data_IF_345583307523
#
_entry.id   IF_345583307523
#
_cell.length_a   1.000
_cell.length_b   1.000
_cell.length_c   1.000
_cell.angle_alpha   90.00
_cell.angle_beta   90.00
_cell.angle_gamma   90.00
#
_symmetry.space_group_name_H-M   'P 1'
#
loop_
_entity.id
_entity.type
_entity.pdbx_description
1 polymer ?
#
# COMPACT_ATOMS: atom_id res chain seq x y z
N UNK A 1 -29.14 -5.03 -5.06
CA UNK A 1 -28.36 -5.52 -4.18
C UNK A 1 -27.96 -4.05 -3.23
N UNK A 2 -28.65 -4.41 -2.37
CA UNK A 2 -28.92 -3.18 -0.75
C UNK A 2 -27.14 -3.07 -0.51
N UNK A 3 -26.97 -1.38 -0.74
CA UNK A 3 -25.98 -1.44 -0.37
C UNK A 3 -25.42 -0.71 1.17
N UNK A 4 -25.08 -1.72 2.14
CA UNK A 4 -25.20 -1.27 3.45
C UNK A 4 -24.62 0.06 3.49
N UNK A 5 -25.10 0.82 4.15
CA UNK A 5 -24.60 2.19 4.19
C UNK A 5 -23.24 2.06 4.95
N UNK A 6 -22.06 3.27 5.07
CA UNK A 6 -20.75 3.13 5.30
C UNK A 6 -21.18 4.01 7.06
N UNK A 7 -20.94 3.08 8.08
CA UNK A 7 -20.52 3.54 9.32
C UNK A 7 -20.56 5.30 9.03
N UNK A 8 -21.30 6.01 10.07
CA UNK A 8 -20.95 7.58 10.35
C UNK A 8 -19.73 8.26 10.58
N UNK A 9 -18.99 7.45 12.01
CA UNK A 9 -17.55 7.32 12.20
C UNK A 9 -16.57 7.58 10.78
N UNK A 10 -17.07 6.51 9.78
CA UNK A 10 -15.79 6.62 8.60
C UNK A 10 -16.24 7.42 7.66
N UNK A 11 -17.14 7.57 7.40
CA UNK A 11 -17.49 8.85 6.05
C UNK A 11 -17.12 10.03 6.94
N UNK A 12 -17.30 10.21 7.80
CA UNK A 12 -16.90 11.37 8.30
C UNK A 12 -15.12 11.43 8.24
N UNK A 13 -14.46 10.34 8.50
CA UNK A 13 -12.91 10.26 8.68
C UNK A 13 -12.73 10.17 6.79
N UNK A 14 -13.47 9.30 6.33
CA UNK A 14 -13.00 9.77 5.08
C UNK A 14 -13.66 11.46 4.34
N UNK A 15 -14.04 12.04 5.11
CA UNK A 15 -14.51 13.34 4.42
C UNK A 15 -13.34 14.31 5.01
N UNK A 16 -13.09 14.32 5.82
CA UNK A 16 -11.82 14.92 6.30
C UNK A 16 -10.91 14.23 5.42
N UNK A 17 -10.19 13.35 4.70
CA UNK A 17 -9.51 12.99 3.92
C UNK A 17 -9.79 13.56 2.79
N UNK A 18 -10.82 13.62 2.39
CA UNK A 18 -11.49 14.11 0.88
C UNK A 18 -11.31 15.71 1.11
N UNK A 19 -11.45 16.84 2.10
CA UNK A 19 -11.20 17.76 2.50
C UNK A 19 -9.63 18.14 2.42
N UNK A 20 -9.14 17.04 2.93
CA UNK A 20 -7.67 17.71 2.50
C UNK A 20 -6.79 17.81 1.54
N UNK A 21 -7.42 16.80 0.68
CA UNK A 21 -6.79 17.04 -0.96
C UNK A 21 -8.13 17.45 -2.09
N UNK A 22 -8.86 18.49 -1.33
CA UNK A 22 -9.53 19.13 -2.21
C UNK A 22 -9.59 19.73 -3.48
N UNK A 23 -8.07 20.22 -3.52
CA UNK A 23 -7.65 21.14 -4.44
C UNK A 23 -6.83 20.07 -5.51
N UNK A 24 -6.30 19.58 -5.30
CA UNK A 24 -5.93 18.71 -5.91
C UNK A 24 -6.52 17.14 -6.70
N UNK A 25 -7.57 17.31 -5.99
CA UNK A 25 -9.02 16.30 -6.28
C UNK A 25 -9.40 16.83 -7.12
N UNK A 26 -9.84 18.27 -7.41
CA UNK A 26 -10.56 19.25 -8.32
C UNK A 26 -9.97 19.30 -9.49
N UNK A 27 -8.76 19.78 -9.15
CA UNK A 27 -7.68 19.60 -9.89
C UNK A 27 -7.66 18.83 -11.23
N UNK A 28 -7.57 17.46 -10.79
CA UNK A 28 -7.27 16.25 -11.10
C UNK A 28 -8.11 15.91 -12.00
N UNK A 29 -9.88 16.21 -11.74
CA UNK A 29 -10.93 15.75 -12.88
C UNK A 29 -11.50 16.84 -13.13
N UNK A 30 -11.25 18.60 -13.02
CA UNK A 30 -11.07 19.32 -13.87
C UNK A 30 -10.45 19.60 -15.48
N UNK A 31 -9.00 18.98 -15.50
CA UNK A 31 -8.01 18.42 -15.78
C UNK A 31 -8.49 17.15 -16.65
N UNK A 32 -8.90 16.06 -16.29
CA UNK A 32 -9.95 15.00 -16.98
C UNK A 32 -11.00 16.15 -18.09
N UNK A 33 -12.23 16.18 -17.34
CA UNK A 33 -13.31 16.60 -18.45
C UNK A 33 -12.65 17.53 -19.53
N UNK A 34 -11.25 18.69 -18.88
CA UNK A 34 -10.92 19.50 -20.25
C UNK A 34 -9.96 18.81 -21.50
N UNK A 35 -8.98 17.41 -20.71
CA UNK A 35 -8.15 17.18 -21.91
C UNK A 35 -8.53 15.54 -22.45
N UNK A 36 -9.20 14.57 -21.04
CA UNK A 36 -9.09 13.56 -22.08
C UNK A 36 -10.56 13.15 -22.41
N UNK A 37 -11.86 14.36 -22.08
CA UNK A 37 -12.90 13.99 -22.55
C UNK A 37 -13.82 12.44 -22.45
N UNK A 38 -13.32 11.99 -21.24
CA UNK A 38 -14.06 10.13 -21.00
C UNK A 38 -15.28 10.76 -20.28
N UNK A 39 -15.58 11.95 -19.61
CA UNK A 39 -16.21 12.41 -18.86
C UNK A 39 -16.50 13.79 -18.80
N UNK A 40 -17.73 13.86 -18.70
CA UNK A 40 -18.08 15.83 -18.73
C UNK A 40 -18.40 15.77 -17.23
N UNK A 41 -18.71 17.41 -16.84
CA UNK A 41 -19.14 17.46 -15.95
C UNK A 41 -20.21 17.20 -14.75
N UNK A 42 -21.10 17.83 -16.33
CA UNK A 42 -23.45 16.79 -15.79
C UNK A 42 -22.78 15.21 -15.59
N UNK A 43 -22.00 14.61 -16.15
CA UNK A 43 -21.63 12.98 -15.82
C UNK A 43 -20.98 12.80 -14.64
N UNK A 44 -20.11 13.55 -14.44
CA UNK A 44 -19.52 13.45 -12.86
C UNK A 44 -20.35 14.18 -11.18
N UNK A 45 -21.43 15.15 -11.74
CA UNK A 45 -22.37 15.07 -11.01
C UNK A 45 -23.37 14.09 -10.98
N UNK A 46 -23.98 13.59 -11.73
CA UNK A 46 -24.69 12.12 -12.10
C UNK A 46 -23.37 11.31 -11.09
N UNK A 47 -22.76 10.56 -11.35
CA UNK A 47 -21.58 10.33 -10.94
C UNK A 47 -21.45 9.98 -9.48
N UNK A 48 -21.33 11.40 -8.96
CA UNK A 48 -21.11 11.69 -7.22
C UNK A 48 -22.19 11.27 -6.78
N UNK A 49 -23.21 11.14 -7.21
CA UNK A 49 -24.44 10.00 -5.89
C UNK A 49 -23.40 9.00 -5.26
N UNK A 50 -22.79 8.22 -6.35
CA UNK A 50 -21.66 7.17 -5.79
C UNK A 50 -20.67 7.55 -4.97
N UNK A 51 -20.14 8.36 -5.02
CA UNK A 51 -19.17 8.77 -4.31
C UNK A 51 -18.95 8.86 -2.45
N UNK A 52 -17.88 8.04 -2.10
CA UNK A 52 -18.18 7.60 -0.71
C UNK A 52 -17.43 8.64 0.25
N UNK A 53 -18.48 10.13 0.29
CA UNK A 53 -18.46 10.92 0.76
C UNK A 53 -19.61 12.15 1.52
N UNK A 54 -19.45 12.52 2.30
CA UNK A 54 -21.24 13.35 2.87
C UNK A 54 -21.80 14.00 1.41
N UNK A 55 -22.97 14.50 1.42
CA UNK A 55 -23.07 15.79 0.60
C UNK A 55 -22.41 16.91 0.35
N UNK A 56 -22.31 17.66 1.87
CA UNK A 56 -21.61 19.12 1.51
C UNK A 56 -20.30 18.61 1.13
N UNK A 57 -19.40 17.67 1.39
CA UNK A 57 -18.32 17.74 0.77
C UNK A 57 -18.01 17.31 -1.23
N UNK A 58 -19.26 16.84 -0.95
CA UNK A 58 -19.99 16.41 -2.70
C UNK A 58 -19.99 17.49 -3.39
N UNK A 59 -20.42 18.29 -2.45
CA UNK A 59 -20.64 19.85 -3.64
C UNK A 59 -19.97 20.83 -3.30
N UNK A 60 -18.89 20.46 -1.96
CA UNK A 60 -17.91 21.23 -2.58
C UNK A 60 -17.02 21.40 -3.26
N UNK A 61 -16.58 19.69 -3.65
CA UNK A 61 -15.53 19.12 -4.46
C UNK A 61 -16.15 19.54 -6.07
N UNK A 62 -17.58 19.56 -6.42
CA UNK A 62 -18.42 20.13 -7.48
C UNK A 62 -18.03 21.31 -8.02
N UNK A 63 -18.26 22.18 -6.97
CA UNK A 63 -18.00 23.44 -6.99
C UNK A 63 -16.84 23.79 -7.39
N UNK A 64 -15.64 23.54 -6.86
CA UNK A 64 -14.27 23.74 -6.89
C UNK A 64 -13.95 23.07 -8.35
N UNK A 65 -14.16 22.29 -9.07
CA UNK A 65 -14.21 21.49 -10.24
C UNK A 65 -14.73 22.43 -10.96
N UNK A 66 -16.31 23.00 -10.94
CA UNK A 66 -16.44 24.06 -11.96
C UNK A 66 -15.98 25.16 -12.07
N UNK A 67 -15.29 25.87 -10.80
CA UNK A 67 -14.93 27.20 -10.40
C UNK A 67 -13.44 26.80 -11.48
N UNK A 68 -12.45 25.78 -11.66
CA UNK A 68 -11.63 25.53 -12.34
C UNK A 68 -11.93 25.33 -14.00
N UNK A 69 -12.88 24.93 -14.21
CA UNK A 69 -13.62 24.58 -16.02
C UNK A 69 -14.31 25.97 -16.23
N UNK A 70 -14.82 26.73 -15.38
CA UNK A 70 -15.71 27.94 -15.64
C UNK A 70 -14.57 29.61 -15.96
N UNK A 71 -12.87 29.01 -14.98
CA UNK A 71 -12.10 29.71 -15.04
C UNK A 71 -10.75 29.46 -15.88
N UNK A 72 -11.04 28.11 -16.78
CA UNK A 72 -10.44 27.57 -17.83
C UNK A 72 -8.86 27.18 -17.25
N UNK A 73 -8.71 27.07 -15.97
CA UNK A 73 -7.46 27.05 -15.28
C UNK A 73 -6.96 25.43 -15.11
N UNK A 74 -7.93 24.46 -16.11
CA UNK A 74 -7.65 23.31 -15.40
C UNK A 74 -6.62 22.62 -16.26
N UNK A 75 -5.46 21.98 -15.29
CA UNK A 75 -3.94 21.67 -15.87
C UNK A 75 -3.53 20.04 -15.26
N UNK A 76 -2.87 19.98 -15.49
CA UNK A 76 -2.28 18.53 -15.16
C UNK A 76 -1.61 18.73 -13.96
N UNK A 77 -1.58 17.84 -13.11
CA UNK A 77 -1.17 17.51 -11.35
C UNK A 77 0.38 17.61 -11.66
N UNK A 78 1.09 18.84 -10.46
CA UNK A 78 2.44 18.53 -10.46
C UNK A 78 2.86 17.02 -9.85
N UNK A 79 4.39 16.62 -10.14
CA UNK A 79 4.76 15.50 -9.44
C UNK A 79 4.21 15.46 -8.05
N UNK A 80 4.21 16.26 -6.81
CA UNK A 80 4.42 16.86 -5.80
C UNK A 80 2.52 16.64 -5.95
N UNK A 81 1.56 17.49 -6.12
CA UNK A 81 0.36 17.32 -6.37
C UNK A 81 0.01 15.38 -6.27
N UNK A 82 0.26 14.92 -7.60
CA UNK A 82 0.25 13.56 -7.69
C UNK A 82 0.34 13.41 -6.61
N UNK A 83 1.29 12.85 -5.99
CA UNK A 83 1.74 12.36 -4.71
C UNK A 83 0.70 12.72 -3.66
N UNK A 84 0.34 13.57 -3.26
CA UNK A 84 -1.00 14.02 -2.27
C UNK A 84 -1.60 13.61 -2.30
N UNK A 85 -2.04 13.51 -4.04
CA UNK A 85 -3.46 12.64 -4.15
C UNK A 85 -3.77 11.43 -4.30
N UNK A 86 -2.29 10.70 -4.94
CA UNK A 86 -2.32 9.55 -4.33
C UNK A 86 -2.17 8.69 -2.67
N UNK A 87 -1.59 9.53 -1.94
CA UNK A 87 -1.49 9.25 -0.71
C UNK A 87 -3.27 9.63 -0.15
N UNK A 88 -3.80 10.78 -0.55
CA UNK A 88 -4.82 11.21 0.15
C UNK A 88 -6.01 10.19 -0.20
N UNK A 89 -5.80 9.27 -1.27
CA UNK A 89 -6.62 8.15 -1.87
C UNK A 89 -6.16 6.77 -1.25
N UNK A 90 -4.73 6.61 -0.76
CA UNK A 90 -4.50 5.19 -0.02
C UNK A 90 -5.14 5.63 1.60
N UNK A 91 -4.94 6.68 1.89
CA UNK A 91 -5.83 6.86 3.53
C UNK A 91 -7.22 6.63 3.20
N UNK A 92 -8.11 6.89 2.15
CA UNK A 92 -9.56 7.09 2.52
C UNK A 92 -9.92 5.42 1.96
N UNK A 93 -8.99 4.56 0.79
CA UNK A 93 -9.52 2.97 0.98
C UNK A 93 -8.53 2.56 2.29
N UNK A 94 -8.03 2.87 2.88
CA UNK A 94 -7.58 2.11 4.62
C UNK A 94 -8.76 2.22 5.23
N UNK A 95 -9.56 3.38 5.77
CA UNK A 95 -10.69 3.67 6.28
C UNK A 95 -11.38 2.66 5.86
N UNK A 96 -11.86 2.69 4.17
CA UNK A 96 -12.89 1.76 3.71
C UNK A 96 -12.85 -0.23 4.00
N UNK A 97 -11.41 -0.11 4.15
CA UNK A 97 -10.50 -1.91 4.32
C UNK A 97 -10.95 -1.64 6.04
N UNK A 98 -10.73 -1.02 6.83
CA UNK A 98 -10.54 -0.99 8.13
C UNK A 98 -12.06 -1.87 8.68
N UNK A 99 -12.38 -2.51 9.76
CA UNK A 99 -13.22 -3.46 9.85
C UNK A 99 -13.76 -3.78 8.99
N UNK A 100 -13.79 -4.31 7.53
CA UNK A 100 -14.28 -5.46 6.81
C UNK A 100 -14.14 -6.57 7.42
N UNK A 101 -15.14 -8.06 7.82
CA UNK A 101 -14.79 -9.03 8.38
C UNK A 101 -14.17 -9.71 7.13
N UNK A 102 -12.69 -10.08 6.97
CA UNK A 102 -12.06 -11.18 6.12
C UNK A 102 -12.82 -11.84 5.01
N UNK A 103 -12.89 -11.26 3.60
CA UNK A 103 -13.62 -12.60 3.08
C UNK A 103 -12.46 -13.73 3.21
N UNK A 104 -13.09 -15.17 3.03
CA UNK A 104 -12.53 -16.38 3.19
C UNK A 104 -11.28 -16.52 2.69
N UNK A 105 -11.03 -15.61 1.73
CA UNK A 105 -10.12 -15.62 0.56
C UNK A 105 -8.98 -14.83 1.63
N UNK A 106 -9.19 -13.35 2.08
CA UNK A 106 -8.45 -13.02 3.09
C UNK A 106 -7.82 -13.42 4.38
N UNK A 107 -8.96 -14.05 5.00
CA UNK A 107 -8.67 -15.09 5.96
C UNK A 107 -7.77 -15.95 5.44
N UNK A 108 -8.00 -16.98 4.72
CA UNK A 108 -7.07 -18.05 4.27
C UNK A 108 -5.84 -17.85 3.48
N UNK A 109 -5.67 -16.59 2.97
CA UNK A 109 -3.90 -15.52 2.36
C UNK A 109 -3.53 -15.25 4.20
N UNK A 110 -4.02 -14.90 5.04
CA UNK A 110 -3.66 -14.43 6.34
C UNK A 110 -3.09 -15.47 7.13
N UNK A 111 -3.88 -16.82 7.14
CA UNK A 111 -3.15 -17.70 7.78
C UNK A 111 -2.18 -18.60 6.94
N UNK A 112 -1.96 -18.80 6.14
CA UNK A 112 -0.64 -18.93 5.11
C UNK A 112 0.17 -17.80 5.55
N UNK A 113 -0.32 -16.65 5.42
CA UNK A 113 0.72 -15.86 5.57
C UNK A 113 1.52 -16.04 7.20
N UNK A 114 0.59 -16.36 8.37
CA UNK A 114 0.94 -16.49 9.08
C UNK A 114 2.10 -18.14 9.69
N UNK A 115 1.69 -19.16 8.42
CA UNK A 115 2.17 -19.86 8.86
C UNK A 115 3.60 -19.86 8.04
N UNK A 116 3.86 -19.08 7.02
CA UNK A 116 5.19 -18.82 6.32
C UNK A 116 5.98 -18.00 6.96
N UNK A 117 5.51 -16.81 8.06
CA UNK A 117 6.14 -16.49 9.08
C UNK A 117 6.53 -17.45 9.94
N UNK A 118 5.93 -18.33 10.79
CA UNK A 118 6.67 -19.26 11.67
C UNK A 118 7.11 -19.82 11.06
N UNK A 119 7.74 -20.28 9.95
CA UNK A 119 8.65 -21.11 9.45
C UNK A 119 9.84 -19.74 9.40
N UNK A 120 9.94 -19.07 8.61
CA UNK A 120 10.75 -17.81 8.45
C UNK A 120 11.34 -17.41 10.04
N UNK A 121 10.58 -17.38 10.91
CA UNK A 121 11.10 -16.93 12.37
C UNK A 121 12.34 -18.06 12.73
N UNK A 122 12.34 -19.01 12.23
CA UNK A 122 13.25 -20.26 12.65
C UNK A 122 14.25 -20.25 12.29
N UNK A 123 14.43 -18.98 11.34
CA UNK A 123 15.53 -18.81 10.16
C UNK A 123 16.00 -17.04 10.54
N UNK A 124 15.60 -16.24 11.46
CA UNK A 124 15.16 -14.66 11.54
C UNK A 124 16.58 -14.74 11.41
N UNK A 125 17.60 -14.75 12.05
CA UNK A 125 18.62 -14.53 12.02
C UNK A 125 19.32 -14.57 11.28
N UNK A 126 19.16 -15.62 10.64
CA UNK A 126 20.23 -16.47 9.32
C UNK A 126 19.80 -15.74 7.78
N UNK A 127 18.64 -15.23 8.00
CA UNK A 127 18.29 -14.42 7.11
C UNK A 127 18.42 -12.77 7.39
N UNK A 128 18.36 -12.39 8.21
CA UNK A 128 19.08 -11.20 8.75
C UNK A 128 20.78 -10.88 7.77
N UNK A 129 21.16 -11.96 8.59
CA UNK A 129 22.61 -11.84 8.18
C UNK A 129 23.25 -12.58 7.01
N UNK A 130 22.73 -13.17 5.90
CA UNK A 130 21.87 -13.03 4.71
C UNK A 130 22.10 -12.20 4.07
N UNK A 131 21.02 -11.03 3.86
CA UNK A 131 21.00 -10.22 3.25
C UNK A 131 21.58 -8.73 3.65
N UNK A 132 22.07 -8.60 4.94
CA UNK A 132 23.32 -8.08 5.45
C UNK A 132 24.53 -8.20 4.86
N UNK A 133 25.10 -9.52 4.25
CA UNK A 133 26.53 -9.86 3.68
C UNK A 133 26.18 -9.84 2.22
N UNK A 134 24.52 -9.69 1.76
CA UNK A 134 24.37 -9.06 0.28
C UNK A 134 24.95 -7.88 -0.21
N UNK A 135 24.29 -7.07 0.97
CA UNK A 135 24.65 -5.51 0.79
C UNK A 135 25.67 -5.28 1.14
N UNK A 136 26.81 -5.87 2.34
CA UNK A 136 28.08 -5.12 2.70
C UNK A 136 29.12 -5.53 1.71
N UNK A 137 29.03 -7.19 1.91
CA UNK A 137 29.86 -8.00 1.57
C UNK A 137 30.18 -8.41 -0.13
N UNK A 138 29.13 -8.90 -0.60
CA UNK A 138 28.45 -9.20 -2.21
C UNK A 138 28.50 -7.82 -2.74
N UNK A 139 27.73 -6.97 -2.31
CA UNK A 139 27.36 -5.39 -3.29
C UNK A 139 26.09 -5.77 -4.41
N UNK A 140 25.65 -6.68 -4.63
CA UNK A 140 24.71 -7.32 -5.42
C UNK A 140 23.38 -6.23 -5.13
N UNK A 141 23.02 -5.90 -4.01
CA UNK A 141 21.88 -5.36 -3.83
C UNK A 141 21.95 -3.99 -2.80
N UNK A 142 21.10 -3.02 -2.85
CA UNK A 142 21.10 -2.09 -1.92
C UNK A 142 20.43 -2.18 -0.45
N UNK A 143 20.19 -1.10 0.47
CA UNK A 143 19.35 -1.79 1.06
C UNK A 143 18.08 -1.18 1.18
N UNK A 144 18.45 0.14 0.47
CA UNK A 144 16.82 0.71 -0.31
C UNK A 144 16.13 -0.45 -1.60
N UNK A 145 17.06 -0.91 -1.96
CA UNK A 145 16.47 -2.23 -3.60
C UNK A 145 16.06 -2.49 -2.19
N UNK A 146 16.45 -3.58 -1.01
CA UNK A 146 15.65 -5.00 -0.52
C UNK A 146 14.63 -4.07 -0.04
N UNK A 147 14.37 -3.05 0.69
CA UNK A 147 13.45 -2.33 1.06
C UNK A 147 12.10 -2.06 0.05
N UNK A 148 12.27 -1.72 -0.63
CA UNK A 148 11.58 -2.10 -2.04
C UNK A 148 10.88 -3.24 -2.22
N UNK A 149 12.09 -4.05 -2.43
CA UNK A 149 11.32 -5.44 -2.78
C UNK A 149 10.40 -6.22 -1.69
N UNK A 150 10.75 -5.96 -0.79
CA UNK A 150 10.17 -6.19 0.47
C UNK A 150 8.34 -6.45 0.39
N UNK A 151 8.39 -5.11 -0.10
CA UNK A 151 6.99 -4.87 -0.23
C UNK A 151 5.92 -6.13 -1.39
N UNK A 152 6.94 -7.17 -1.96
CA UNK A 152 6.11 -8.45 -2.54
C UNK A 152 6.19 -9.58 -1.86
N UNK A 153 7.37 -9.32 -0.85
CA UNK A 153 7.62 -10.82 -0.22
C UNK A 153 6.05 -11.00 0.63
N UNK A 154 5.88 -12.82 0.29
CA UNK A 154 4.87 -13.47 0.91
C UNK A 154 4.83 -13.71 2.75
N UNK A 155 5.06 -12.11 3.18
CA UNK A 155 5.21 -12.21 4.82
C UNK A 155 4.38 -11.15 5.74
N UNK A 156 4.23 -11.67 6.77
CA UNK A 156 2.96 -10.49 7.20
C UNK A 156 4.23 -9.01 7.18
N UNK A 157 3.37 -7.72 7.61
CA UNK A 157 4.06 -6.19 7.77
C UNK A 157 4.75 -6.25 9.02
N UNK A 158 4.44 -6.85 9.88
CA UNK A 158 5.30 -7.08 11.35
C UNK A 158 6.47 -7.71 11.16
N UNK A 159 6.21 -8.89 10.28
CA UNK A 159 8.05 -10.17 10.23
C UNK A 159 8.58 -9.25 9.55
N UNK A 160 8.26 -8.52 7.92
CA UNK A 160 8.98 -7.43 6.92
C UNK A 160 9.98 -6.63 7.61
N UNK A 161 9.00 -5.71 8.75
CA UNK A 161 9.43 -4.78 9.77
C UNK A 161 11.03 -5.05 10.69
N UNK A 162 10.41 -6.53 11.23
CA UNK A 162 11.61 -6.73 11.98
C UNK A 162 13.05 -7.42 11.25
N UNK A 163 12.57 -8.03 9.88
CA UNK A 163 13.61 -8.62 9.07
C UNK A 163 14.60 -7.51 8.70
N UNK A 164 13.98 -6.58 8.39
CA UNK A 164 14.04 -4.50 8.26
C UNK A 164 15.25 -4.09 8.94
N UNK A 165 14.32 -4.26 9.71
CA UNK A 165 15.36 -3.28 11.10
C UNK A 165 16.28 -3.78 11.54
N UNK A 166 16.41 -5.76 11.55
CA UNK A 166 17.86 -6.45 12.24
C UNK A 166 18.91 -6.32 11.09
N UNK A 167 18.54 -6.51 9.64
CA UNK A 167 19.51 -5.66 8.56
C UNK A 167 20.50 -4.74 8.88
N UNK A 168 19.56 -3.60 9.12
CA UNK A 168 20.13 -2.34 9.70
C UNK A 168 20.87 -2.67 10.40
N UNK A 169 20.61 -3.04 12.12
CA UNK A 169 21.07 -3.11 12.67
C UNK A 169 22.71 -3.76 12.88
N UNK A 170 22.76 -4.71 12.12
CA UNK A 170 23.60 -6.00 11.30
C UNK A 170 24.47 -4.73 10.48
N UNK A 171 23.93 -4.05 9.71
CA UNK A 171 24.97 -3.31 8.57
C UNK A 171 25.30 -1.99 9.55
N UNK A 172 24.81 -1.41 10.47
CA UNK A 172 25.28 -0.21 11.16
C UNK A 172 25.89 -0.97 12.25
N UNK A 173 25.62 -1.95 12.90
CA UNK A 173 27.25 -2.31 13.94
C UNK A 173 28.64 -2.80 13.20
N UNK A 174 28.14 -2.92 11.50
CA UNK A 174 29.27 -3.20 10.53
C UNK A 174 29.57 -4.73 11.10
N UNK A 175 29.76 -5.70 11.79
CA UNK A 175 29.75 -6.96 11.98
C UNK A 175 28.70 -8.00 11.17
N UNK A 176 29.27 -7.89 9.48
CA UNK A 176 28.73 -8.92 8.57
C UNK A 176 29.33 -9.75 8.50
N UNK A 177 29.06 -11.55 9.03
CA UNK A 177 29.21 -12.30 8.59
C UNK A 177 28.51 -13.39 7.76
N UNK A 178 28.99 -13.55 6.58
CA UNK A 178 28.59 -14.37 5.32
C UNK A 178 28.03 -15.59 6.49
N UNK A 179 27.32 -16.46 5.92
CA UNK A 179 26.16 -17.67 5.97
C UNK A 179 27.87 -18.63 5.83
N UNK A 180 27.30 -19.46 6.76
CA UNK A 180 28.87 -20.53 6.72
C UNK A 180 27.63 -21.78 5.93
N UNK A 181 28.14 -22.84 5.63
CA UNK A 181 27.58 -24.46 4.80
C UNK A 181 26.09 -24.99 5.72
N UNK A 182 26.26 -24.92 7.05
CA UNK A 182 24.79 -25.48 7.91
C UNK A 182 24.00 -24.32 7.67
N UNK A 183 24.20 -23.28 7.56
CA UNK A 183 23.60 -22.00 8.11
C UNK A 183 22.37 -21.76 6.94
N UNK A 184 23.88 -21.63 5.72
CA UNK A 184 22.91 -21.94 4.12
C UNK A 184 21.84 -23.00 4.11
N UNK A 185 22.27 -24.34 4.42
CA UNK A 185 21.28 -25.51 4.24
C UNK A 185 20.02 -25.17 5.11
N UNK A 186 20.37 -24.75 6.23
CA UNK A 186 19.00 -23.94 7.26
C UNK A 186 18.16 -23.42 6.34
N UNK A 187 18.92 -22.53 6.06
CA UNK A 187 17.72 -21.46 5.28
C UNK A 187 17.02 -21.66 3.57
N UNK A 188 17.80 -22.55 3.38
CA UNK A 188 17.19 -23.46 1.67
C UNK A 188 16.15 -24.33 2.64
N UNK A 189 16.53 -25.17 3.40
CA UNK A 189 15.75 -26.42 4.18
C UNK A 189 14.19 -25.07 4.39
N UNK A 190 14.45 -24.17 5.10
CA UNK A 190 12.82 -23.37 5.39
C UNK A 190 12.41 -22.67 4.08
N UNK A 191 13.21 -22.16 3.21
CA UNK A 191 12.24 -21.63 1.82
C UNK A 191 11.46 -22.81 1.54
N UNK A 192 12.23 -23.93 1.46
CA UNK A 192 11.30 -25.17 0.32
C UNK A 192 10.26 -25.62 1.58
N UNK A 193 10.66 -25.64 2.89
CA UNK A 193 9.40 -25.69 3.61
C UNK A 193 8.29 -24.54 2.80
N UNK A 194 8.59 -22.97 3.25
CA UNK A 194 7.53 -22.26 3.25
C UNK A 194 7.03 -21.98 1.71
N UNK A 195 7.89 -22.55 0.64
CA UNK A 195 7.25 -22.57 -0.50
C UNK A 195 5.90 -23.89 -0.59
N UNK A 196 6.46 -24.91 -0.50
CA UNK A 196 5.07 -25.93 -0.04
C UNK A 196 4.14 -25.40 0.46
N UNK A 197 3.66 -24.11 1.33
CA UNK A 197 2.61 -24.01 1.98
C UNK A 197 2.28 -23.23 1.24
N UNK A 198 2.89 -22.55 0.21
CA UNK A 198 2.39 -21.36 -1.11
C UNK A 198 1.79 -22.79 -1.84
N UNK A 199 2.43 -23.58 -1.96
CA UNK A 199 1.44 -24.50 -3.28
C UNK A 199 0.61 -25.24 -2.64
N UNK A 200 0.23 -25.59 -1.61
CA UNK A 200 -0.78 -25.99 -0.98
C UNK A 200 -2.22 -25.60 -1.08
N UNK A 201 -3.08 -24.17 -2.34
CA UNK A 201 -3.99 -23.47 -3.05
C UNK A 201 -4.24 -23.91 -4.13
N UNK A 202 -4.27 -25.11 -4.82
CA UNK A 202 -4.15 -25.32 -6.29
C UNK A 202 -5.54 -26.43 -6.10
#
# INVERSE_FOLDING_TARGET
MSGRALPKDKLLEIDRVQKEIADVNSMHWAWRIKNTGDITYDKLVVNSANWTAMPETKAMLLGKIKDILDAGTARALTAEEQERFEKGKAKARSILQAGKPDTPAMAARRAKMERVDEINSTVFDIEARYWASRIKNSKDITYEQMEKDSRRWFASPGAKTALLAKVKELLDSGDVIPLDEPEKAKMAEAKVRAREILKQSK
#
